data_IF_709282037883
#
_entry.id   IF_709282037883
#
_cell.length_a   1.000
_cell.length_b   1.000
_cell.length_c   1.000
_cell.angle_alpha   90.00
_cell.angle_beta   90.00
_cell.angle_gamma   90.00
#
_symmetry.space_group_name_H-M   'P 1'
#
loop_
_entity.id
_entity.type
_entity.pdbx_description
1 polymer ?
#
# COMPACT_ATOMS: atom_id res chain seq x y z
N UNK A 1 4.80 -11.11 -7.33
CA UNK A 1 6.08 -10.03 -7.31
C UNK A 1 7.49 -10.85 -7.57
N UNK A 2 7.82 -10.86 -8.84
CA UNK A 2 9.02 -11.75 -9.31
C UNK A 2 10.32 -10.76 -9.49
N UNK A 3 10.31 -10.08 -9.09
CA UNK A 3 11.92 -8.98 -8.57
C UNK A 3 12.20 -9.86 -7.41
N UNK A 4 13.81 -10.36 -7.84
CA UNK A 4 14.42 -10.44 -6.76
C UNK A 4 14.94 -9.70 -5.46
N UNK A 5 15.47 -8.29 -6.04
CA UNK A 5 15.51 -6.96 -5.96
C UNK A 5 14.99 -6.28 -5.12
N UNK A 6 13.48 -6.47 -5.54
CA UNK A 6 12.38 -5.56 -4.77
C UNK A 6 11.60 -6.95 -3.40
N UNK A 7 12.58 -7.70 -3.32
CA UNK A 7 12.32 -8.43 -1.97
C UNK A 7 13.41 -8.20 -0.89
N UNK A 8 14.55 -8.18 -1.50
CA UNK A 8 15.78 -7.79 -0.36
C UNK A 8 15.98 -6.30 -0.33
N UNK A 9 15.63 -5.48 -1.38
CA UNK A 9 15.78 -4.20 -0.54
C UNK A 9 14.29 -3.56 -0.37
N UNK A 10 13.76 -3.06 0.41
CA UNK A 10 12.57 -2.46 1.29
C UNK A 10 12.48 -1.13 0.59
N UNK A 11 13.63 -0.48 0.48
CA UNK A 11 13.45 0.87 -0.07
C UNK A 11 13.05 0.66 -1.16
N UNK A 12 13.93 0.40 -2.30
CA UNK A 12 13.52 -0.10 -3.81
C UNK A 12 11.48 -0.09 -3.92
N UNK A 13 11.12 -1.40 -3.05
CA UNK A 13 9.82 -1.53 -2.96
C UNK A 13 9.00 -0.47 -2.66
N UNK A 14 9.22 -0.18 -1.65
CA UNK A 14 8.57 1.24 -1.20
C UNK A 14 8.64 2.38 -3.03
N UNK A 15 9.67 2.78 -2.88
CA UNK A 15 9.74 3.68 -3.66
C UNK A 15 9.14 3.18 -5.14
N UNK A 16 9.25 2.32 -5.51
CA UNK A 16 9.00 1.53 -7.17
C UNK A 16 6.95 1.56 -6.45
N UNK A 17 6.35 0.96 -5.31
CA UNK A 17 5.35 0.93 -4.98
C UNK A 17 4.42 2.35 -5.05
N UNK A 18 4.81 2.95 -4.10
CA UNK A 18 4.26 4.82 -4.02
C UNK A 18 4.53 5.27 -5.74
N UNK A 19 5.29 5.16 -6.66
CA UNK A 19 5.13 5.60 -7.57
C UNK A 19 4.26 4.66 -8.40
N UNK A 20 3.60 3.84 -8.47
CA UNK A 20 2.71 3.19 -9.01
C UNK A 20 1.04 3.49 -8.56
N UNK A 21 1.57 3.81 -7.06
CA UNK A 21 0.16 4.40 -6.69
C UNK A 21 -0.25 5.72 -7.04
N UNK A 22 0.69 6.80 -7.29
CA UNK A 22 0.67 8.04 -7.74
C UNK A 22 0.07 8.43 -8.87
N UNK A 23 0.79 7.53 -9.64
CA UNK A 23 0.80 7.13 -10.98
C UNK A 23 -0.64 6.68 -12.00
N UNK A 24 -1.47 6.01 -10.79
CA UNK A 24 -2.48 5.51 -11.07
C UNK A 24 -3.70 6.21 -10.87
N UNK A 25 -3.43 7.03 -9.59
CA UNK A 25 -4.28 7.52 -8.76
C UNK A 25 -4.64 8.97 -8.87
N UNK A 26 -5.71 9.23 -9.64
CA UNK A 26 -5.72 11.20 -9.38
C UNK A 26 -6.37 11.72 -8.07
N UNK A 27 -5.03 11.20 -7.44
CA UNK A 27 -5.13 11.66 -5.56
C UNK A 27 -4.58 13.40 -5.72
N UNK A 28 -5.20 14.48 -5.51
CA UNK A 28 -4.47 15.89 -5.12
C UNK A 28 -4.51 16.27 -3.65
N UNK A 29 -3.21 16.66 -3.51
CA UNK A 29 -3.29 16.86 -1.79
C UNK A 29 -3.66 15.57 -1.00
N UNK A 30 -2.91 14.85 -1.50
CA UNK A 30 -2.75 13.53 -0.50
C UNK A 30 -2.33 14.02 1.25
N UNK A 31 -3.06 12.58 2.10
CA UNK A 31 -2.49 12.89 3.33
C UNK A 31 -1.80 11.38 3.56
N UNK A 32 -0.94 10.98 3.12
CA UNK A 32 -0.41 9.47 3.48
C UNK A 32 0.17 9.09 4.59
N UNK A 33 -0.36 8.26 5.04
CA UNK A 33 -0.15 7.23 6.28
C UNK A 33 0.40 6.14 5.79
N UNK A 34 1.63 5.52 6.63
CA UNK A 34 2.49 4.52 6.30
C UNK A 34 2.41 4.06 7.68
N UNK A 35 2.13 2.12 7.67
CA UNK A 35 2.22 1.80 8.67
C UNK A 35 4.21 1.47 9.26
N UNK A 36 4.17 1.40 10.42
CA UNK A 36 5.65 1.07 10.79
C UNK A 36 6.52 1.35 11.24
N UNK A 37 7.78 1.28 12.32
CA UNK A 37 8.68 1.87 12.88
C UNK A 37 9.64 2.19 12.11
N UNK A 38 9.82 2.20 10.55
CA UNK A 38 11.27 2.09 9.69
C UNK A 38 11.93 3.71 10.13
N UNK A 39 13.52 3.35 10.25
CA UNK A 39 14.54 4.17 10.63
C UNK A 39 14.13 6.03 10.20
N UNK A 40 14.37 6.89 10.92
CA UNK A 40 14.56 7.90 10.76
C UNK A 40 14.80 8.61 9.61
N UNK A 41 16.37 7.62 8.43
CA UNK A 41 17.23 8.01 7.40
C UNK A 41 16.00 7.66 6.71
N UNK A 42 15.39 6.58 6.42
CA UNK A 42 14.07 5.95 5.58
C UNK A 42 12.87 6.78 5.41
N UNK A 43 12.75 6.97 6.78
CA UNK A 43 11.74 8.48 6.78
C UNK A 43 11.73 9.93 5.66
N UNK A 44 12.90 10.14 5.61
CA UNK A 44 13.04 11.71 5.81
C UNK A 44 13.91 10.92 3.98
N UNK A 45 14.42 10.14 3.08
CA UNK A 45 14.59 9.85 1.88
C UNK A 45 13.14 9.52 1.20
N UNK A 46 12.24 8.93 1.98
CA UNK A 46 11.09 8.58 1.00
C UNK A 46 10.21 9.90 1.13
N UNK A 47 10.25 10.90 2.19
CA UNK A 47 9.60 11.98 1.86
C UNK A 47 10.06 13.30 0.85
N UNK A 48 11.49 13.11 1.03
CA UNK A 48 12.42 13.52 -0.38
C UNK A 48 11.80 13.15 -1.52
N UNK A 49 11.98 11.87 -1.58
CA UNK A 49 11.41 11.48 -3.11
C UNK A 49 9.96 11.90 -3.49
N UNK A 50 8.75 11.68 -2.25
CA UNK A 50 7.34 11.82 -2.98
C UNK A 50 7.59 13.71 -3.08
N UNK A 51 8.07 14.47 -2.32
CA UNK A 51 8.10 16.18 -2.55
C UNK A 51 8.70 15.85 -4.20
N UNK A 52 9.64 15.26 -4.71
CA UNK A 52 10.66 15.68 -5.41
C UNK A 52 9.56 14.58 -6.79
N UNK A 53 8.86 13.86 -6.58
CA UNK A 53 8.37 12.77 -7.86
C UNK A 53 7.26 13.49 -8.75
N UNK A 54 6.60 14.02 -7.97
CA UNK A 54 4.66 14.43 -8.00
C UNK A 54 4.22 15.75 -7.41
N UNK A 55 4.23 16.82 -7.96
CA UNK A 55 4.36 17.86 -7.68
C UNK A 55 3.15 18.16 -7.24
N UNK A 56 2.62 18.75 -5.96
CA UNK A 56 0.89 18.81 -5.58
C UNK A 56 0.44 17.73 -5.05
N UNK A 57 1.35 16.40 -5.15
CA UNK A 57 -0.22 15.35 -5.53
C UNK A 57 -0.14 14.65 -3.68
N UNK A 58 1.48 15.24 -3.09
CA UNK A 58 1.19 14.69 -1.75
C UNK A 58 1.49 15.96 -0.70
N UNK A 59 0.57 15.95 -0.07
CA UNK A 59 0.37 17.05 1.11
C UNK A 59 1.06 16.81 2.50
N UNK A 60 1.02 15.39 2.72
CA UNK A 60 2.09 15.15 4.05
C UNK A 60 2.05 13.87 4.25
N UNK A 61 3.05 13.35 4.80
CA UNK A 61 3.43 12.01 4.99
C UNK A 61 3.68 11.83 5.99
N UNK A 62 3.12 10.93 7.24
CA UNK A 62 2.68 10.32 8.37
C UNK A 62 3.54 8.97 8.28
N UNK A 63 4.54 8.24 9.06
CA UNK A 63 4.32 7.21 9.95
C UNK A 63 3.68 6.94 10.83
N UNK A 64 2.53 6.09 11.32
CA UNK A 64 2.09 5.75 12.39
C UNK A 64 2.04 4.14 12.39
N UNK A 65 2.14 3.73 13.60
CA UNK A 65 1.83 2.63 14.54
C UNK A 65 0.73 2.12 14.48
N UNK A 66 -0.04 0.78 13.64
CA UNK A 66 -0.98 0.01 13.25
C UNK A 66 -1.43 -0.25 14.43
N UNK A 67 -1.08 -0.16 15.63
CA UNK A 67 -1.85 -1.12 17.07
C UNK A 67 -2.68 0.11 17.63
N UNK A 68 -2.21 1.14 17.20
CA UNK A 68 -3.36 2.61 17.64
C UNK A 68 -4.01 3.14 16.49
N UNK A 69 -3.66 2.74 15.12
CA UNK A 69 -5.03 3.34 13.99
C UNK A 69 -5.57 2.87 13.35
N UNK A 70 -6.99 2.94 13.53
CA UNK A 70 -8.05 2.19 13.04
C UNK A 70 -8.15 2.02 11.43
N UNK A 71 -7.26 3.41 10.76
CA UNK A 71 -7.32 3.31 9.44
C UNK A 71 -6.55 2.23 9.15
N UNK A 72 -5.13 2.37 9.35
CA UNK A 72 -4.36 1.05 8.96
C UNK A 72 -4.73 0.01 9.24
N UNK A 73 -5.54 -0.58 10.38
CA UNK A 73 -6.23 -1.51 10.65
C UNK A 73 -6.97 -1.94 9.46
N UNK A 74 -7.99 -1.19 9.05
CA UNK A 74 -8.95 -1.38 8.20
C UNK A 74 -8.61 -1.70 7.08
N UNK A 75 -7.44 -0.88 6.65
CA UNK A 75 -6.34 -0.73 5.11
C UNK A 75 -5.73 -2.50 4.88
N UNK A 76 -5.12 -2.89 6.12
CA UNK A 76 -4.83 -4.41 6.50
C UNK A 76 -6.17 -5.29 6.27
N UNK A 77 -7.01 -5.24 6.99
CA UNK A 77 -8.05 -6.23 6.71
C UNK A 77 -8.89 -6.24 5.61
N UNK A 78 -8.72 -4.87 4.61
CA UNK A 78 -9.32 -4.68 3.34
C UNK A 78 -8.43 -5.24 2.30
N UNK A 79 -6.73 -5.29 2.72
CA UNK A 79 -5.45 -6.15 2.02
C UNK A 79 -5.35 -7.79 2.11
N UNK A 80 -5.73 -8.06 3.05
CA UNK A 80 -5.61 -9.12 3.52
C UNK A 80 -7.06 -10.34 3.05
N UNK A 81 -8.44 -9.50 2.83
CA UNK A 81 -9.49 -10.22 2.44
C UNK A 81 -9.09 -10.51 0.72
N UNK A 82 -8.53 -9.06 -0.06
CA UNK A 82 -8.25 -9.25 -1.61
C UNK A 82 -6.99 -10.99 -1.72
N UNK A 83 -5.91 -10.71 -0.34
CA UNK A 83 -4.80 -11.56 -0.67
C UNK A 83 -5.69 -12.65 -0.50
N UNK A 84 -6.25 -13.21 0.45
CA UNK A 84 -7.18 -14.36 0.92
C UNK A 84 -7.92 -15.28 -0.38
N UNK A 85 -8.46 -14.00 -0.95
CA UNK A 85 -9.06 -14.08 -2.62
C UNK A 85 -8.06 -15.49 -3.40
N UNK A 86 -6.87 -15.40 -3.35
CA UNK A 86 -5.47 -15.21 -4.30
C UNK A 86 -5.44 -17.06 -3.82
N UNK A 87 -5.58 -17.39 -2.44
CA UNK A 87 -4.91 -18.31 -2.05
C UNK A 87 -5.96 -19.81 -2.10
N UNK A 88 -5.73 -19.99 -3.65
CA UNK A 88 -6.85 -21.65 -4.31
C UNK A 88 -6.59 -22.74 -3.73
N UNK A 89 -6.10 -23.22 -2.67
CA UNK A 89 -5.01 -24.28 -2.64
C UNK A 89 -6.70 -25.50 -2.02
N UNK A 90 -7.36 -24.80 -0.79
CA UNK A 90 -8.08 -25.73 -0.03
C UNK A 90 -9.33 -25.28 0.94
N UNK A 91 -10.23 -24.12 0.23
CA UNK A 91 -11.18 -23.68 0.72
C UNK A 91 -12.34 -23.08 -0.18
N UNK A 92 -13.43 -23.67 -0.20
CA UNK A 92 -14.75 -23.58 -0.83
C UNK A 92 -14.82 -22.29 0.14
N UNK A 93 -15.45 -20.80 -1.03
CA UNK A 93 -15.32 -19.84 -0.68
C UNK A 93 -14.41 -18.67 -0.21
N UNK A 94 -12.59 -18.95 -0.81
CA UNK A 94 -12.09 -18.08 -0.22
C UNK A 94 -12.31 -16.59 -0.74
N UNK A 95 -13.36 -16.19 -1.99
CA UNK A 95 -13.72 -14.63 -2.10
C UNK A 95 -14.75 -14.10 -1.27
N UNK A 96 -15.29 -14.76 -0.31
CA UNK A 96 -16.31 -14.34 0.47
C UNK A 96 -16.19 -12.88 1.14
N UNK A 97 -14.59 -12.83 1.63
CA UNK A 97 -14.49 -11.55 2.30
C UNK A 97 -14.28 -10.30 1.38
N UNK A 98 -13.54 -10.94 -0.13
CA UNK A 98 -13.55 -9.89 -0.89
C UNK A 98 -15.32 -9.20 -1.72
N UNK A 99 -16.45 -10.39 -1.88
CA UNK A 99 -17.47 -10.20 -2.06
C UNK A 99 -17.94 -9.32 -0.75
N UNK A 100 -18.02 -9.41 0.18
CA UNK A 100 -18.28 -8.65 1.47
C UNK A 100 -17.70 -6.94 1.06
N UNK A 101 -16.71 -6.47 0.62
CA UNK A 101 -16.16 -5.48 0.36
C UNK A 101 -16.59 -4.84 -1.05
N UNK A 102 -17.18 -5.97 -1.92
CA UNK A 102 -17.93 -5.48 -3.14
C UNK A 102 -17.59 -4.47 -4.05
N UNK A 103 -18.37 -3.32 -4.21
CA UNK A 103 -18.47 -2.00 -4.84
C UNK A 103 -17.25 -1.28 -4.24
N UNK A 104 -16.88 -1.40 -2.91
CA UNK A 104 -15.86 -0.58 -2.68
C UNK A 104 -14.44 -0.76 -3.54
N UNK A 105 -14.13 -1.90 -3.26
CA UNK A 105 -13.18 -1.68 -4.10
C UNK A 105 -13.26 -1.57 -5.72
N UNK A 106 -12.53 -0.71 -6.36
CA UNK A 106 -12.56 -0.14 -7.80
C UNK A 106 -11.56 -0.78 -8.89
N UNK A 107 -10.42 -1.21 -8.21
CA UNK A 107 -9.39 -1.48 -8.56
C UNK A 107 -8.83 -2.34 -8.11
N UNK A 108 -7.82 -3.76 -8.38
CA UNK A 108 -6.68 -4.70 -7.61
C UNK A 108 -5.94 -4.61 -8.63
N UNK A 109 -4.63 -4.43 -8.40
CA UNK A 109 -3.55 -4.77 -9.52
C UNK A 109 -2.60 -5.87 -9.34
N UNK A 110 -3.13 -6.73 -10.49
CA UNK A 110 -2.36 -7.80 -10.44
C UNK A 110 -0.52 -7.77 -11.04
N UNK A 111 0.45 -7.86 -10.16
CA UNK A 111 1.64 -7.77 -10.89
C UNK A 111 2.38 -9.08 -11.02
N UNK A 112 2.26 -9.76 -12.01
CA UNK A 112 3.22 -10.20 -12.89
C UNK A 112 5.08 -10.31 -12.82
#
# INVERSE_FOLDING_TARGET
MYSPQLRSNTKSFYNFFLKQLLSKSPIKNAKIKIDGSKSKIFRAELNTYLRRGQDGMVNKLKFADSRNDYLIQLADMCCSAIAYSYNRSDRLESDVYLKMLGKRVKNIWEFQ
#
